data_IF_669320966169
#
_entry.id   IF_669320966169
#
_cell.length_a   1.000
_cell.length_b   1.000
_cell.length_c   1.000
_cell.angle_alpha   90.00
_cell.angle_beta   90.00
_cell.angle_gamma   90.00
#
_symmetry.space_group_name_H-M   'P 1'
#
loop_
_entity.id
_entity.type
_entity.pdbx_description
1 polymer ?
#
# COMPACT_ATOMS: atom_id res chain seq x y z
N UNK A 1 -7.07 1.06 12.88
CA UNK A 1 -7.49 0.46 11.65
C UNK A 1 -6.11 0.49 10.88
N UNK A 2 -5.46 1.99 10.45
CA UNK A 2 -4.35 2.12 9.83
C UNK A 2 -3.21 0.66 9.73
N UNK A 3 -3.01 0.40 11.28
CA UNK A 3 -2.41 -0.65 12.01
C UNK A 3 -2.59 -2.23 10.73
N UNK A 4 -3.79 -2.79 11.28
CA UNK A 4 -4.75 -3.86 10.36
C UNK A 4 -3.90 -3.95 9.22
N UNK A 5 -4.58 -2.51 7.95
CA UNK A 5 -4.42 -2.70 6.64
C UNK A 5 -2.59 -2.58 6.33
N UNK A 6 -1.87 -1.75 7.08
CA UNK A 6 -0.19 -2.32 7.28
C UNK A 6 0.41 -3.32 7.21
N UNK A 7 -0.04 -3.99 8.41
CA UNK A 7 0.11 -5.53 8.63
C UNK A 7 0.05 -6.72 7.51
N UNK A 8 -1.62 -6.25 7.30
CA UNK A 8 -1.97 -6.66 5.62
C UNK A 8 -1.20 -6.38 4.88
N UNK A 9 -0.82 -5.21 4.18
CA UNK A 9 0.34 -5.14 3.44
C UNK A 9 1.70 -5.39 3.39
N UNK A 10 2.30 -5.84 4.80
CA UNK A 10 3.34 -6.31 4.48
C UNK A 10 3.39 -8.13 4.69
N UNK A 11 2.49 -8.35 5.00
CA UNK A 11 2.09 -10.08 4.56
C UNK A 11 2.09 -10.22 3.19
N UNK A 12 1.46 -9.47 2.12
CA UNK A 12 1.23 -9.06 1.20
C UNK A 12 2.82 -8.82 0.11
N UNK A 13 3.52 -7.73 0.96
CA UNK A 13 5.16 -7.61 -0.21
C UNK A 13 6.09 -8.84 0.47
N UNK A 14 5.89 -9.64 1.60
CA UNK A 14 6.58 -10.65 1.44
C UNK A 14 6.25 -11.60 0.80
N UNK A 15 4.95 -12.10 0.53
CA UNK A 15 4.28 -12.95 -0.14
C UNK A 15 5.25 -13.15 -1.87
N UNK A 16 4.74 -11.52 -2.12
CA UNK A 16 5.39 -11.08 -3.82
C UNK A 16 7.00 -10.92 -3.54
N UNK A 17 7.76 -10.93 -2.53
CA UNK A 17 8.72 -10.34 -2.62
C UNK A 17 9.47 -9.11 -3.07
N UNK A 18 8.63 -8.26 -2.62
CA UNK A 18 8.91 -6.90 -3.26
C UNK A 18 9.53 -6.38 -2.32
N UNK A 19 10.52 -5.35 -3.31
CA UNK A 19 11.73 -4.51 -2.59
C UNK A 19 10.99 -3.70 -1.35
N UNK A 20 11.36 -3.59 0.04
CA UNK A 20 10.83 -2.67 1.33
C UNK A 20 10.62 -1.29 0.45
N UNK A 21 11.15 -0.21 -0.29
CA UNK A 21 10.94 0.60 -1.06
C UNK A 21 9.56 0.66 -1.30
N UNK A 22 9.34 0.07 -2.21
CA UNK A 22 7.61 -0.79 -2.39
C UNK A 22 6.84 -0.68 -1.71
N UNK A 23 7.44 -0.38 -0.33
CA UNK A 23 6.18 -1.07 0.94
C UNK A 23 6.31 0.58 1.53
N UNK A 24 7.12 0.97 1.44
CA UNK A 24 7.23 2.44 2.06
C UNK A 24 6.77 3.27 1.32
N UNK A 25 6.82 3.16 -0.33
CA UNK A 25 5.90 4.21 -0.88
C UNK A 25 4.80 3.92 -0.67
N UNK A 26 3.79 2.96 -0.59
CA UNK A 26 3.12 2.62 -0.38
C UNK A 26 1.97 3.11 0.44
N UNK A 27 2.63 2.90 1.81
CA UNK A 27 2.27 3.73 3.08
C UNK A 27 1.98 4.87 3.34
N UNK A 28 3.21 5.50 2.13
CA UNK A 28 3.16 6.91 1.73
C UNK A 28 1.95 7.20 1.29
N UNK A 29 1.57 7.12 -0.36
CA UNK A 29 0.60 6.52 -0.94
C UNK A 29 -0.93 7.05 -0.30
N UNK A 30 -0.87 5.93 0.91
CA UNK A 30 -1.96 5.62 2.05
C UNK A 30 -2.08 6.58 2.85
N UNK A 31 -1.30 7.08 3.42
CA UNK A 31 -1.80 8.53 4.39
C UNK A 31 -1.84 9.37 3.66
N UNK A 32 -0.96 9.76 2.56
CA UNK A 32 -1.38 11.09 1.86
C UNK A 32 -2.88 10.92 1.23
N UNK A 33 -3.00 10.02 0.96
CA UNK A 33 -4.50 10.22 -0.04
C UNK A 33 -5.72 10.46 1.66
N UNK A 34 -5.12 9.83 2.44
CA UNK A 34 -5.81 9.71 3.80
C UNK A 34 -6.16 11.22 4.45
N UNK A 35 -5.25 12.13 4.07
CA UNK A 35 -4.96 13.15 4.90
C UNK A 35 -5.87 14.55 4.00
N UNK A 36 -6.50 14.01 2.83
CA UNK A 36 -7.42 14.81 2.23
C UNK A 36 -8.78 14.34 1.93
N UNK A 37 -8.67 13.00 2.21
CA UNK A 37 -10.23 11.97 1.35
C UNK A 37 -10.67 11.34 3.03
N UNK A 38 -11.99 11.56 2.96
CA UNK A 38 -12.69 10.40 3.62
C UNK A 38 -12.60 8.55 2.82
N UNK A 39 -12.43 7.80 3.77
CA UNK A 39 -13.07 6.79 2.71
C UNK A 39 -13.49 5.55 3.41
N UNK A 40 -14.31 5.14 3.05
CA UNK A 40 -15.27 4.35 3.57
C UNK A 40 -14.27 2.64 4.50
N UNK A 41 -14.69 1.88 5.39
CA UNK A 41 -13.88 1.06 5.89
C UNK A 41 -13.39 0.06 4.91
N UNK A 42 -14.76 -0.56 3.91
CA UNK A 42 -14.64 -1.70 2.92
C UNK A 42 -13.94 -0.91 1.73
N UNK A 43 -13.29 0.08 1.71
CA UNK A 43 -12.52 0.36 0.31
C UNK A 43 -11.19 1.09 1.16
N UNK A 44 -10.77 0.42 2.15
CA UNK A 44 -9.55 0.82 2.42
C UNK A 44 -8.51 -0.31 1.75
N UNK A 45 -9.39 -1.46 1.70
CA UNK A 45 -8.38 -2.36 1.33
C UNK A 45 -7.86 -2.55 -0.56
N UNK A 46 -8.66 -2.17 -1.35
CA UNK A 46 -9.03 -1.28 -2.37
C UNK A 46 -7.91 -0.09 -2.39
N UNK A 47 -7.89 0.51 -1.30
CA UNK A 47 -6.83 1.88 -1.31
C UNK A 47 -5.52 1.13 -1.40
N UNK A 48 -4.96 0.54 -0.30
CA UNK A 48 -3.78 -0.13 -0.03
C UNK A 48 -3.47 -1.45 -1.08
N UNK A 49 -4.14 -1.63 -1.81
CA UNK A 49 -3.77 -2.51 -2.95
C UNK A 49 -3.30 -1.58 -4.33
N UNK A 50 -4.09 -0.79 -4.65
CA UNK A 50 -3.89 0.38 -5.72
C UNK A 50 -2.74 1.38 -5.65
N UNK A 51 -2.24 1.65 -4.22
CA UNK A 51 -1.43 2.26 -3.72
C UNK A 51 -0.59 1.22 -4.17
N UNK A 52 -0.73 -0.01 -3.84
CA UNK A 52 0.87 -0.94 -3.85
C UNK A 52 1.20 -1.24 -4.98
N UNK A 53 0.26 -1.41 -6.02
CA UNK A 53 0.28 -1.15 -7.67
C UNK A 53 1.12 -0.49 -8.16
N UNK A 54 0.50 0.77 -7.75
CA UNK A 54 1.26 2.16 -7.93
C UNK A 54 2.79 1.99 -7.64
N UNK A 55 3.17 1.79 -6.38
CA UNK A 55 4.08 1.89 -5.79
C UNK A 55 5.00 0.71 -6.30
N UNK A 56 4.95 -0.38 -6.98
CA UNK A 56 5.27 -1.37 -7.32
C UNK A 56 6.23 -1.17 -8.98
N UNK A 57 5.20 -0.43 -9.62
CA UNK A 57 5.41 0.43 -11.05
C UNK A 57 6.79 1.04 -11.22
N UNK A 58 6.72 1.67 -9.90
CA UNK A 58 7.91 2.50 -9.64
C UNK A 58 8.91 2.01 -8.88
N UNK A 59 9.31 1.38 -8.20
CA UNK A 59 10.35 0.66 -7.64
C UNK A 59 10.89 -0.51 -7.78
N UNK A 60 9.74 -1.50 -8.65
CA UNK A 60 10.13 -2.48 -9.19
C UNK A 60 10.30 -2.64 -10.50
N UNK A 61 11.68 -3.41 -11.27
CA UNK A 61 11.78 -3.66 -12.24
C UNK A 61 11.28 -4.45 -13.34
N UNK A 62 10.55 -5.55 -12.99
CA UNK A 62 9.20 -6.11 -12.87
C UNK A 62 8.05 -5.99 -11.68
N UNK A 63 7.03 -4.99 -12.35
CA UNK A 63 5.61 -4.96 -11.51
C UNK A 63 4.35 -6.36 -11.58
#
# INVERSE_FOLDING_TARGET
MRGILVDWLVEVAEEYTLVPDTLYLTVYLIDWFLNGNYVERNRLQLLGVTCMLIASKYEEIYP
#
